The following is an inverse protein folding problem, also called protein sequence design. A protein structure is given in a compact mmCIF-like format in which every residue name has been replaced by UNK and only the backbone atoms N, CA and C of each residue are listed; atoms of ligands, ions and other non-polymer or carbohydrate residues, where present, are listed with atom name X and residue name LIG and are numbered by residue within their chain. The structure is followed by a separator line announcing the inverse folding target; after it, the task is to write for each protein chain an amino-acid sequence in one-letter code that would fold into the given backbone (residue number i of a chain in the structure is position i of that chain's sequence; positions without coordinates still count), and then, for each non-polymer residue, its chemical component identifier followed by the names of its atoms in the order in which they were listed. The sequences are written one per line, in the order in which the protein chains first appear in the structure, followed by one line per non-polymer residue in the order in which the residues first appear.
data_IF_229849915549
#
_entry.id   IF_229849915549
#
_cell.length_a   1.000
_cell.length_b   1.000
_cell.length_c   1.000
_cell.angle_alpha   90.00
_cell.angle_beta   90.00
_cell.angle_gamma   90.00
#
_symmetry.space_group_name_H-M   'P 1'
#
loop_
_entity.id
_entity.type
_entity.pdbx_description
1 polymer ?
#
# COMPACT_ATOMS: atom_id res chain seq x y z
N UNK A 1 36.03 3.70 -39.47
CA UNK A 1 35.86 3.51 -37.71
C UNK A 1 34.69 3.82 -37.40
N UNK A 2 34.62 2.26 -37.07
CA UNK A 2 33.31 2.05 -36.24
C UNK A 2 33.00 2.39 -34.74
N UNK A 3 32.29 3.08 -34.36
CA UNK A 3 31.87 3.72 -32.94
C UNK A 3 31.55 2.28 -32.13
N UNK A 4 32.07 1.71 -31.73
CA UNK A 4 31.65 1.19 -30.53
C UNK A 4 30.57 1.93 -29.50
N UNK A 5 29.32 1.81 -29.00
CA UNK A 5 28.46 2.70 -28.12
C UNK A 5 28.59 1.32 -26.82
N UNK A 6 29.76 1.49 -25.31
CA UNK A 6 29.28 1.04 -24.20
C UNK A 6 28.75 1.61 -23.70
N UNK A 7 27.24 0.55 -23.59
CA UNK A 7 26.52 0.36 -22.47
C UNK A 7 26.76 0.30 -21.34
N UNK A 8 27.02 1.32 -20.84
CA UNK A 8 27.46 1.64 -19.37
C UNK A 8 25.96 0.95 -18.06
N UNK A 9 26.32 -0.16 -17.42
CA UNK A 9 25.37 -0.40 -16.53
C UNK A 9 25.45 0.45 -15.59
N UNK A 10 24.66 1.03 -15.17
CA UNK A 10 24.75 2.41 -14.29
C UNK A 10 24.40 1.39 -12.64
N UNK A 11 25.26 1.61 -11.67
CA UNK A 11 25.03 0.50 -10.82
C UNK A 11 24.60 1.41 -9.70
N UNK A 12 23.34 1.10 -9.65
CA UNK A 12 23.07 2.44 -8.47
C UNK A 12 23.67 1.98 -6.96
N UNK A 13 24.09 3.00 -6.42
CA UNK A 13 24.84 2.78 -5.22
C UNK A 13 23.98 1.95 -4.12
N UNK A 14 24.41 0.61 -3.77
CA UNK A 14 23.45 0.12 -2.23
C UNK A 14 23.44 1.51 -1.04
N UNK A 15 22.19 1.59 -0.79
CA UNK A 15 21.79 2.47 0.17
C UNK A 15 22.43 1.25 1.71
N UNK A 16 23.00 2.19 2.35
CA UNK A 16 22.88 1.27 3.56
C UNK A 16 22.03 1.18 4.64
N UNK A 17 21.62 -0.65 4.89
CA UNK A 17 20.92 -1.56 5.52
C UNK A 17 19.56 -0.50 6.20
N UNK A 18 19.17 -0.42 5.42
CA UNK A 18 17.33 0.11 6.05
C UNK A 18 17.20 -1.33 5.86
N UNK A 19 16.22 -1.93 6.81
CA UNK A 19 15.07 -3.30 6.91
C UNK A 19 14.26 -2.92 5.65
N UNK A 20 14.26 -3.90 4.85
CA UNK A 20 13.98 -4.13 3.65
C UNK A 20 12.08 -4.62 4.44
N UNK A 21 11.21 -3.93 4.10
CA UNK A 21 10.41 -4.38 4.72
C UNK A 21 9.37 -5.16 3.68
N UNK A 22 9.34 -4.86 2.56
CA UNK A 22 8.72 -5.45 0.91
C UNK A 22 9.50 -5.72 -0.10
N UNK A 23 9.69 -6.60 -0.19
CA UNK A 23 10.80 -7.06 -2.09
C UNK A 23 9.91 -8.21 -2.01
N UNK A 24 9.88 -7.79 -4.16
CA UNK A 24 8.53 -8.33 -5.07
C UNK A 24 9.79 -8.86 -5.89
N UNK A 25 9.94 -9.84 -6.58
CA UNK A 25 10.37 -9.96 -7.74
C UNK A 25 9.45 -11.08 -9.03
N UNK A 26 9.21 -10.45 -10.39
CA UNK A 26 8.25 -10.73 -11.08
C UNK A 26 7.21 -11.66 -10.40
N UNK A 27 6.13 -10.68 -9.54
CA UNK A 27 5.33 -11.51 -8.47
C UNK A 27 4.07 -11.24 -9.40
N UNK A 28 3.30 -12.35 -9.58
CA UNK A 28 2.30 -12.78 -10.75
C UNK A 28 1.22 -13.00 -9.88
N UNK A 29 -0.09 -12.72 -10.33
CA UNK A 29 -1.33 -13.08 -9.30
C UNK A 29 -2.52 -13.24 -10.27
N UNK A 30 -2.84 -14.57 -10.10
CA UNK A 30 -4.27 -15.39 -11.00
C UNK A 30 -5.32 -15.29 -9.74
N UNK A 31 -6.79 -14.71 -10.05
CA UNK A 31 -7.79 -15.00 -9.99
C UNK A 31 -9.08 -15.80 -10.20
N UNK A 32 -9.41 -16.95 -10.39
CA UNK A 32 -9.74 -17.54 -10.98
C UNK A 32 -8.53 -17.91 -12.28
N UNK A 33 -9.73 -17.58 -13.75
CA UNK A 33 -9.03 -18.00 -14.88
C UNK A 33 -8.26 -16.41 -15.28
N UNK A 34 -8.08 -15.31 -14.27
CA UNK A 34 -7.96 -13.80 -14.72
C UNK A 34 -6.67 -13.92 -14.25
N UNK A 35 -5.25 -13.29 -15.35
CA UNK A 35 -4.05 -12.70 -14.36
C UNK A 35 -4.47 -11.55 -13.75
N UNK A 36 -4.33 -10.75 -12.65
CA UNK A 36 -4.34 -9.77 -12.37
C UNK A 36 -3.32 -8.41 -11.82
N UNK A 37 -1.88 -9.69 -11.37
CA UNK A 37 -0.54 -9.05 -11.35
C UNK A 37 0.14 -9.64 -12.36
N UNK A 38 1.09 -8.85 -13.50
CA UNK A 38 1.85 -9.17 -14.30
C UNK A 38 3.07 -8.84 -14.28
N UNK A 39 3.45 -9.37 -13.35
CA UNK A 39 5.49 -9.48 -13.30
C UNK A 39 5.44 -7.59 -12.67
N UNK A 40 5.05 -7.92 -11.09
CA UNK A 40 5.41 -6.69 -10.29
C UNK A 40 6.95 -6.91 -9.42
N UNK A 41 7.81 -6.15 -9.80
CA UNK A 41 8.80 -6.09 -9.05
C UNK A 41 8.80 -4.53 -8.07
N UNK A 42 8.94 -5.23 -6.85
CA UNK A 42 9.27 -3.77 -5.76
C UNK A 42 9.79 -3.72 -4.65
N UNK A 43 10.84 -2.58 -4.38
CA UNK A 43 11.46 -3.35 -2.61
C UNK A 43 11.64 -1.69 -2.22
N UNK A 44 10.82 -2.12 -0.89
CA UNK A 44 10.14 -0.86 0.32
C UNK A 44 11.36 -1.18 1.27
N UNK A 45 11.67 -0.32 1.80
CA UNK A 45 12.42 0.16 3.30
C UNK A 45 10.99 1.00 3.92
N UNK A 46 11.78 1.04 5.35
CA UNK A 46 11.39 2.45 6.16
C UNK A 46 10.63 3.41 4.89
N UNK A 47 9.39 4.41 5.38
CA UNK A 47 8.82 5.16 5.25
C UNK A 47 7.16 5.05 4.41
N UNK A 48 6.74 6.24 3.98
CA UNK A 48 5.36 5.68 3.48
C UNK A 48 5.29 6.10 2.03
N UNK A 49 4.98 4.59 1.56
CA UNK A 49 4.15 4.47 -0.08
C UNK A 49 3.22 4.59 -0.27
N UNK A 50 3.12 5.44 -1.15
CA UNK A 50 1.37 5.30 -1.78
C UNK A 50 1.17 4.86 -2.90
N UNK A 51 1.05 3.70 -3.46
CA UNK A 51 0.09 3.41 -4.90
C UNK A 51 -0.63 3.76 -4.90
N UNK A 52 -0.72 4.45 -6.24
CA UNK A 52 -2.07 5.10 -7.04
C UNK A 52 -2.67 4.28 -8.17
N UNK A 53 -3.70 4.36 -8.83
CA UNK A 53 -4.38 3.47 -9.77
C UNK A 53 -5.67 3.73 -9.99
N UNK A 54 -6.24 3.66 -11.28
CA UNK A 54 -7.56 3.28 -11.42
C UNK A 54 -8.31 2.18 -10.32
N UNK A 55 -9.64 1.74 -10.56
CA UNK A 55 -10.45 0.79 -9.97
C UNK A 55 -9.90 -0.27 -11.43
N UNK A 56 -9.85 -1.58 -10.34
CA UNK A 56 -9.22 -2.67 -11.33
C UNK A 56 -7.91 -2.92 -11.22
N UNK A 57 -6.92 -1.55 -11.01
CA UNK A 57 -5.39 -1.51 -11.70
C UNK A 57 -4.91 -3.04 -10.72
N UNK A 58 -5.33 -3.53 -9.55
CA UNK A 58 -4.53 -4.85 -8.90
C UNK A 58 -4.33 -4.34 -7.82
N UNK A 59 -4.33 -3.14 -7.17
CA UNK A 59 -4.13 -2.37 -6.01
C UNK A 59 -4.30 -3.40 -5.08
N UNK A 60 -5.99 -3.94 -4.76
CA UNK A 60 -6.16 -4.45 -3.79
C UNK A 60 -5.72 -5.72 -3.79
N UNK A 61 -5.59 -6.68 -4.93
CA UNK A 61 -5.07 -7.57 -5.09
C UNK A 61 -3.59 -7.81 -4.70
N UNK A 62 -2.99 -6.57 -5.30
CA UNK A 62 -1.06 -6.79 -4.24
C UNK A 62 -1.21 -6.73 -2.78
N UNK A 63 -2.16 -5.95 -2.18
CA UNK A 63 -2.38 -5.46 -0.93
C UNK A 63 -2.08 -6.77 -0.28
N UNK A 64 -3.59 -7.55 -0.92
CA UNK A 64 -3.95 -8.68 0.14
C UNK A 64 -2.97 -9.71 -0.04
N UNK A 65 -1.52 -9.89 -1.14
CA UNK A 65 -0.38 -10.92 -1.45
C UNK A 65 0.05 -10.39 -0.10
N UNK A 66 0.63 -9.01 -0.04
CA UNK A 66 1.31 -8.16 0.86
C UNK A 66 0.90 -8.37 2.25
N UNK A 67 -0.68 -8.54 2.23
CA UNK A 67 -1.03 -8.80 3.96
C UNK A 67 -1.34 -10.24 4.12
N UNK A 68 -0.90 -11.25 3.39
CA UNK A 68 -0.27 -12.71 3.21
C UNK A 68 -1.83 -13.19 3.51
N UNK A 69 -3.07 -12.37 2.53
CA UNK A 69 -4.53 -13.04 2.78
C UNK A 69 -4.24 -14.32 1.36
N UNK A 70 -4.04 -13.57 0.56
CA UNK A 70 -3.18 -14.32 -0.75
C UNK A 70 -2.31 -15.02 -0.54
N UNK A 71 -1.91 -16.27 -1.74
CA UNK A 71 -0.56 -16.85 -1.71
C UNK A 71 -0.65 -16.14 -3.21
N UNK A 72 0.57 -15.78 -3.72
CA UNK A 72 1.13 -15.76 -4.94
C UNK A 72 0.91 -16.74 -6.20
N UNK A 73 0.75 -16.44 -6.96
CA UNK A 73 0.39 -17.78 -8.16
C UNK A 73 2.01 -17.68 -8.38
N UNK A 74 2.72 -16.59 -8.71
CA UNK A 74 4.20 -17.02 -9.57
C UNK A 74 5.10 -15.74 -8.85
N UNK A 75 6.41 -15.42 -8.65
CA UNK A 75 7.51 -14.71 -8.50
C UNK A 75 7.75 -14.71 -7.05
N UNK A 76 8.80 -14.21 -6.45
CA UNK A 76 8.77 -14.33 -5.18
C UNK A 76 8.24 -13.34 -4.24
N UNK A 77 8.26 -13.39 -3.01
CA UNK A 77 7.48 -12.50 -1.99
C UNK A 77 8.41 -12.55 -1.03
N UNK A 78 9.48 -11.32 -0.15
CA UNK A 78 9.50 -11.30 0.72
C UNK A 78 9.15 -10.07 1.86
N UNK A 79 8.77 -10.48 2.97
CA UNK A 79 8.30 -9.41 3.96
C UNK A 79 9.12 -9.54 5.00
N UNK A 80 9.61 -8.37 5.26
CA UNK A 80 10.33 -8.21 6.46
C UNK A 80 11.85 -9.26 6.65
N UNK A 81 12.19 -9.63 5.40
CA UNK A 81 13.35 -9.92 5.28
C UNK A 81 13.24 -11.92 5.00
N UNK A 82 11.80 -11.92 5.10
CA UNK A 82 11.05 -13.54 5.28
C UNK A 82 10.61 -14.08 4.16
N UNK A 83 10.20 -14.99 3.64
CA UNK A 83 9.47 -15.95 2.86
C UNK A 83 7.82 -16.04 3.44
N UNK A 84 7.39 -15.61 3.45
CA UNK A 84 5.72 -15.58 3.55
C UNK A 84 5.14 -17.48 3.38
N UNK A 85 5.77 -18.23 2.81
CA UNK A 85 5.83 -19.28 2.49
C UNK A 85 5.82 -20.28 3.45
N UNK A 86 7.23 -20.03 4.21
CA UNK A 86 7.53 -20.65 5.10
C UNK A 86 6.35 -20.45 6.44
N UNK A 87 5.85 -21.82 7.14
CA UNK A 87 4.84 -21.07 8.10
C UNK A 87 5.09 -20.63 9.62
N UNK A 88 6.96 -20.94 9.73
CA UNK A 88 7.45 -20.21 11.25
C UNK A 88 7.22 -18.87 11.17
N UNK A 89 7.98 -18.47 9.79
CA UNK A 89 8.22 -16.86 9.07
C UNK A 89 6.72 -16.39 8.80
N UNK A 90 5.67 -16.80 8.22
CA UNK A 90 4.60 -16.53 8.30
C UNK A 90 3.99 -15.49 9.52
N UNK A 91 4.14 -16.63 10.43
CA UNK A 91 3.67 -16.07 11.78
C UNK A 91 4.45 -14.87 12.40
N UNK A 92 5.42 -15.00 12.29
CA UNK A 92 6.68 -13.52 12.94
C UNK A 92 5.84 -12.61 12.31
N UNK A 93 6.37 -12.60 10.26
CA UNK A 93 5.19 -11.62 9.75
C UNK A 93 3.99 -11.22 10.44
N UNK A 94 2.93 -11.94 10.60
CA UNK A 94 1.74 -11.89 10.68
C UNK A 94 1.33 -10.96 12.29
N UNK A 95 2.18 -11.15 13.23
CA UNK A 95 2.89 -10.42 14.53
C UNK A 95 3.57 -9.03 14.31
N UNK A 96 3.93 -8.87 13.12
CA UNK A 96 4.88 -7.24 12.70
C UNK A 96 4.06 -6.81 11.71
N UNK A 97 3.19 -7.32 11.37
CA UNK A 97 2.13 -6.62 10.37
C UNK A 97 0.53 -6.17 10.51
N UNK A 98 0.17 -4.74 10.82
CA UNK A 98 -0.89 -3.68 10.50
C UNK A 98 -1.40 -4.43 9.04
N UNK A 99 -2.72 -4.27 9.25
CA UNK A 99 -3.71 -4.50 8.04
C UNK A 99 -4.65 -3.64 7.91
N UNK A 100 -5.28 -2.96 7.36
CA UNK A 100 -7.05 -2.36 6.98
C UNK A 100 -7.12 -2.43 5.97
N UNK A 101 -8.13 -3.46 5.70
CA UNK A 101 -8.73 -3.87 4.59
C UNK A 101 -9.82 -2.85 3.59
N UNK A 102 -10.07 -2.47 2.79
CA UNK A 102 -10.93 -1.83 2.20
C UNK A 102 -12.44 -1.97 2.93
N UNK A 103 -13.18 -3.43 3.11
CA UNK A 103 -14.25 -3.29 3.66
C UNK A 103 -13.29 -3.78 4.96
N UNK A 104 -13.70 -3.29 6.16
CA UNK A 104 -13.75 -3.45 7.73
C UNK A 104 -14.83 -4.61 7.98
N UNK A 105 -14.26 -5.67 8.42
CA UNK A 105 -15.30 -7.02 8.66
C UNK A 105 -15.29 -6.40 10.56
N UNK A 106 -16.71 -6.58 11.51
CA UNK A 106 -16.47 -6.02 12.61
C UNK A 106 -17.67 -6.89 13.03
N UNK A 107 -17.98 -7.11 14.09
CA UNK A 107 -18.94 -8.00 15.08
C UNK A 107 -19.43 -6.50 16.16
N UNK A 108 -20.92 -6.45 15.44
CA UNK A 108 -21.77 -4.99 15.60
C UNK A 108 -21.74 -4.91 16.89
N UNK A 109 -21.49 -5.97 17.51
CA UNK A 109 -22.39 -5.79 19.32
C UNK A 109 -20.70 -5.87 20.42
N UNK A 110 -19.56 -5.43 19.34
CA UNK A 110 -18.59 -5.29 20.49
C UNK A 110 -17.73 -4.06 20.36
N UNK A 111 -17.59 -3.67 21.66
CA UNK A 111 -16.99 -2.34 22.03
C UNK A 111 -15.85 -1.74 21.18
N UNK A 112 -15.52 -0.50 21.27
CA UNK A 112 -13.97 -0.59 20.09
C UNK A 112 -13.59 -1.09 20.88
N UNK A 113 -13.01 -1.00 22.16
CA UNK A 113 -11.93 -1.03 22.88
C UNK A 113 -11.85 -3.08 22.62
N UNK A 114 -13.22 -3.94 23.13
CA UNK A 114 -13.37 -5.36 22.63
C UNK A 114 -12.42 -5.74 21.08
N UNK A 115 -12.81 -5.05 20.24
CA UNK A 115 -12.24 -4.98 18.58
C UNK A 115 -11.24 -4.60 18.50
N UNK A 116 -10.37 -3.82 19.27
CA UNK A 116 -8.58 -3.52 19.09
C UNK A 116 -8.41 -4.59 19.96
N UNK A 117 -8.54 -4.63 20.73
CA UNK A 117 -8.41 -5.84 21.82
C UNK A 117 -7.73 -7.02 21.19
N UNK A 118 -9.02 -7.44 20.80
CA UNK A 118 -9.35 -8.91 19.81
C UNK A 118 -7.79 -8.92 18.83
N UNK A 119 -7.79 -7.56 17.88
CA UNK A 119 -7.09 -8.08 17.51
C UNK A 119 -5.02 -7.43 17.72
N UNK A 120 -5.16 -7.38 19.25
CA UNK A 120 -4.07 -7.14 19.94
C UNK A 120 -3.63 -8.62 20.47
N UNK A 121 -4.66 -9.51 20.53
CA UNK A 121 -4.50 -10.64 20.81
C UNK A 121 -3.89 -11.65 19.90
N UNK A 122 -4.77 -11.34 18.63
CA UNK A 122 -4.49 -12.05 17.48
C UNK A 122 -2.75 -11.61 16.88
N UNK A 123 -2.16 -10.58 17.50
CA UNK A 123 -1.19 -10.06 16.89
C UNK A 123 0.00 -10.74 17.99
N UNK A 124 -0.56 -11.18 18.81
CA UNK A 124 0.57 -11.73 20.05
C UNK A 124 0.96 -10.52 20.50
N UNK A 125 0.15 -9.81 21.05
CA UNK A 125 0.82 -9.18 21.89
C UNK A 125 0.94 -9.08 23.55
N UNK A 126 1.67 -9.06 24.43
CA UNK A 126 1.90 -9.56 25.44
C UNK A 126 0.94 -9.42 26.31
N UNK A 127 0.67 -10.05 27.31
CA UNK A 127 -0.84 -10.02 27.87
C UNK A 127 -0.97 -8.49 29.12
N UNK A 128 0.09 -8.44 29.93
CA UNK A 128 0.41 -6.99 30.16
C UNK A 128 0.34 -5.51 29.45
N UNK A 129 1.05 -5.63 28.33
CA UNK A 129 0.85 -4.58 27.57
C UNK A 129 -1.09 -4.97 26.28
N UNK A 130 -1.66 -5.49 26.53
CA UNK A 130 -3.00 -5.62 25.22
C UNK A 130 -3.28 -4.19 26.03
N UNK A 131 -3.97 -3.90 27.07
CA UNK A 131 -4.82 -3.17 27.19
C UNK A 131 -3.75 -1.29 27.14
N UNK A 132 -2.51 -1.07 27.71
CA UNK A 132 -1.98 -0.25 27.08
C UNK A 132 -1.42 0.09 25.59
N UNK A 133 -2.11 -1.14 24.76
CA UNK A 133 -1.30 -0.88 23.54
C UNK A 133 -2.73 -0.47 22.72
N UNK A 134 -3.87 -0.92 23.41
CA UNK A 134 -5.29 -0.28 22.87
C UNK A 134 -5.57 0.86 23.44
N UNK A 135 -5.32 0.98 24.39
CA UNK A 135 -5.48 2.62 24.98
C UNK A 135 -4.83 3.96 23.95
N UNK A 136 -3.59 3.15 23.93
CA UNK A 136 -2.79 4.26 22.49
C UNK A 136 -3.30 4.22 21.09
N UNK A 137 -3.54 2.62 20.96
CA UNK A 137 -4.06 3.05 19.66
C UNK A 137 -5.51 3.80 19.22
N UNK A 138 -5.93 3.97 20.01
CA UNK A 138 -7.32 4.60 20.05
C UNK A 138 -7.18 5.80 20.37
N UNK A 139 -6.11 6.51 21.10
CA UNK A 139 -5.35 7.81 21.42
C UNK A 139 -5.03 8.31 20.59
N UNK A 140 -4.65 7.51 19.11
CA UNK A 140 -4.09 8.34 18.20
C UNK A 140 -5.03 8.11 16.67
N UNK A 141 -6.02 7.57 17.25
CA UNK A 141 -7.00 7.97 15.90
C UNK A 141 -8.40 9.19 16.58
N UNK A 142 -8.15 9.10 17.93
CA UNK A 142 -8.83 10.21 18.78
C UNK A 142 -10.27 9.64 19.06
N UNK A 143 -10.50 8.52 19.53
CA UNK A 143 -11.34 7.75 20.16
C UNK A 143 -11.52 7.15 21.39
N UNK A 144 -10.89 7.78 22.03
CA UNK A 144 -10.58 7.41 23.80
C UNK A 144 -11.95 7.43 24.58
N UNK A 145 -12.77 8.36 23.93
CA UNK A 145 -13.84 8.53 24.13
C UNK A 145 -14.67 8.16 24.31
N UNK A 146 -15.01 6.96 23.13
CA UNK A 146 -15.69 5.83 22.28
C UNK A 146 -14.79 4.62 22.69
N UNK A 147 -14.31 4.16 23.14
CA UNK A 147 -13.56 3.04 23.85
C UNK A 147 -14.62 2.44 24.83
N UNK A 148 -15.88 2.59 25.06
CA UNK A 148 -16.87 1.66 25.90
C UNK A 148 -18.62 1.64 24.16
N UNK A 149 -18.12 2.31 23.51
CA UNK A 149 -19.40 2.44 22.63
C UNK A 149 -19.37 1.21 21.61
N UNK A 150 -20.25 0.39 21.21
CA UNK A 150 -20.38 -0.83 20.44
C UNK A 150 -20.22 0.00 19.16
N UNK A 151 -19.91 -0.82 18.31
CA UNK A 151 -19.09 -0.31 17.23
C UNK A 151 -20.46 -0.30 16.26
N UNK A 152 -21.72 -0.89 16.11
CA UNK A 152 -23.32 -0.77 15.59
C UNK A 152 -23.40 0.56 15.77
N UNK A 153 -22.92 1.61 16.81
CA UNK A 153 -23.61 2.80 17.10
C UNK A 153 -22.52 3.94 16.28
N UNK A 154 -21.73 3.03 15.92
CA UNK A 154 -20.37 4.53 15.52
C UNK A 154 -21.23 5.15 13.88
N UNK A 155 -20.50 6.07 13.56
CA UNK A 155 -20.55 6.44 12.28
C UNK A 155 -19.37 5.88 11.33
N UNK A 156 -19.60 5.89 10.00
CA UNK A 156 -18.80 5.33 9.03
C UNK A 156 -17.13 5.58 9.57
N UNK A 157 -17.16 6.79 9.57
CA UNK A 157 -15.70 8.16 9.55
C UNK A 157 -15.12 6.70 11.15
N UNK A 158 -15.98 6.84 12.14
CA UNK A 158 -15.57 6.17 13.17
C UNK A 158 -14.83 4.75 12.98
N UNK A 159 -16.00 4.17 12.69
CA UNK A 159 -15.65 2.58 11.81
C UNK A 159 -14.24 2.68 11.34
N UNK A 160 -13.80 3.95 10.54
CA UNK A 160 -12.85 3.64 9.59
C UNK A 160 -11.77 4.17 10.73
N UNK A 161 -12.11 5.10 11.63
CA UNK A 161 -10.72 4.79 12.29
C UNK A 161 -10.54 4.54 13.43
N UNK A 162 -11.67 3.30 13.99
CA UNK A 162 -11.50 1.87 14.64
C UNK A 162 -11.20 1.01 13.92
N UNK A 163 -10.91 1.11 12.83
CA UNK A 163 -9.69 -0.37 11.67
C UNK A 163 -8.51 0.49 11.34
N UNK A 164 -8.26 1.68 11.60
CA UNK A 164 -6.94 2.10 11.78
C UNK A 164 -6.29 1.52 13.16
N UNK A 165 -7.16 2.25 14.16
CA UNK A 165 -6.56 1.50 15.50
C UNK A 165 -6.04 0.14 15.07
N UNK A 166 -7.19 -1.02 15.32
CA UNK A 166 -6.72 -2.27 14.99
C UNK A 166 -5.37 -2.89 14.20
N UNK A 167 -5.17 -1.89 13.00
CA UNK A 167 -4.30 -2.02 12.07
C UNK A 167 -2.81 -1.38 12.70
N UNK A 168 -2.64 -0.72 13.96
CA UNK A 168 -1.57 -0.08 14.22
C UNK A 168 -1.39 -0.59 16.20
N UNK A 169 -2.70 -1.27 16.34
CA UNK A 169 -2.18 -1.61 17.83
C UNK A 169 -0.86 -2.27 18.38
N UNK A 170 -0.25 -3.16 17.46
CA UNK A 170 1.14 -3.82 17.37
C UNK A 170 1.95 -3.09 17.31
N UNK A 171 2.27 -2.02 16.99
CA UNK A 171 2.98 -1.19 16.70
C UNK A 171 3.58 -1.66 15.50
N UNK A 172 3.17 -1.87 14.41
CA UNK A 172 3.75 -3.09 13.33
C UNK A 172 5.05 -2.29 12.63
N UNK A 173 6.05 -3.37 12.25
CA UNK A 173 6.86 -2.93 11.16
C UNK A 173 6.41 -2.84 9.25
N UNK A 174 5.10 -3.37 9.40
CA UNK A 174 4.98 -3.58 8.14
C UNK A 174 3.41 -2.83 8.41
N UNK A 175 3.11 -1.88 7.16
CA UNK A 175 1.42 -1.42 7.81
C UNK A 175 0.97 -0.97 6.56
N UNK A 176 -0.22 -2.00 5.82
CA UNK A 176 -0.34 -1.99 5.18
C UNK A 176 -1.99 -1.45 4.99
N UNK A 177 -2.75 -0.31 3.98
CA UNK A 177 -3.70 0.58 4.21
C UNK A 177 -4.24 0.46 2.99
N UNK A 178 -5.49 -0.08 3.25
CA UNK A 178 -6.43 0.49 1.61
C UNK A 178 -7.68 1.12 1.70
N UNK A 179 -7.62 2.27 0.98
CA UNK A 179 -8.52 3.18 0.81
C UNK A 179 -8.44 3.78 2.48
N UNK A 180 -7.82 4.02 3.41
CA UNK A 180 -8.34 4.14 4.61
C UNK A 180 -8.25 6.09 5.00
N UNK A 181 -8.47 6.57 3.64
CA UNK A 181 -9.28 7.87 3.80
C UNK A 181 -10.39 8.28 3.46
N UNK A 182 -11.60 6.97 3.10
CA UNK A 182 -12.91 7.14 2.53
C UNK A 182 -13.41 7.44 3.71
N UNK A 183 -14.26 8.09 4.05
CA UNK A 183 -15.26 8.47 4.62
C UNK A 183 -14.90 9.58 5.68
N UNK A 184 -13.16 9.69 6.16
CA UNK A 184 -12.84 10.85 7.11
C UNK A 184 -13.57 12.30 6.11
N UNK A 185 -13.83 13.22 7.35
CA UNK A 185 -13.56 14.46 7.08
C UNK A 185 -12.35 14.92 7.11
N UNK A 186 -11.96 16.35 6.28
CA UNK A 186 -10.78 16.84 6.25
C UNK A 186 -10.02 17.01 6.95
N UNK A 187 -10.78 17.38 8.69
CA UNK A 187 -9.63 17.47 9.56
C UNK A 187 -9.11 15.77 10.05
N UNK A 188 -9.71 15.20 10.13
CA UNK A 188 -9.20 13.75 10.28
C UNK A 188 -8.46 13.15 9.42
N UNK A 189 -8.25 13.75 7.98
CA UNK A 189 -7.67 13.23 7.17
C UNK A 189 -5.77 14.04 7.18
N UNK A 190 -6.38 15.11 7.52
CA UNK A 190 -4.58 15.99 8.72
C UNK A 190 -4.11 15.24 9.26
N UNK A 191 -4.94 14.56 10.71
CA UNK A 191 -4.52 13.77 11.93
C UNK A 191 -3.81 12.69 11.07
N UNK A 192 -4.78 11.81 10.39
CA UNK A 192 -4.57 10.26 9.78
C UNK A 192 -2.98 10.79 8.98
N UNK A 193 -2.91 11.83 8.21
CA UNK A 193 -1.68 12.01 7.34
C UNK A 193 -0.10 12.21 8.34
N UNK A 194 -0.73 12.92 9.50
CA UNK A 194 0.55 13.19 10.64
C UNK A 194 1.54 11.75 11.06
N UNK A 195 -0.01 11.20 11.51
CA UNK A 195 0.01 9.63 11.58
C UNK A 195 0.66 8.59 10.82
N UNK A 196 0.67 9.02 9.35
CA UNK A 196 1.28 7.56 8.58
C UNK A 196 2.34 8.44 8.50
N UNK A 197 2.81 9.37 8.51
CA UNK A 197 4.38 10.07 8.75
C UNK A 197 5.52 9.58 9.79
N UNK A 198 4.55 9.80 11.11
CA UNK A 198 5.04 9.24 12.58
C UNK A 198 5.24 7.87 11.96
N UNK A 199 4.55 6.99 11.85
CA UNK A 199 5.10 5.16 11.53
C UNK A 199 5.69 5.09 10.10
N UNK A 200 5.76 5.54 9.32
CA UNK A 200 7.44 5.92 8.24
C UNK A 200 8.54 6.09 8.95
N UNK A 201 8.32 6.83 10.04
CA UNK A 201 9.85 6.69 10.62
C UNK A 201 10.32 5.25 10.56
N UNK A 202 9.69 4.98 11.34
CA UNK A 202 10.16 3.48 12.10
C UNK A 202 9.39 2.07 11.27
N UNK A 203 8.62 2.52 10.12
CA UNK A 203 8.14 1.42 9.52
C UNK A 203 8.22 1.43 8.01
N UNK A 204 7.64 0.15 7.40
CA UNK A 204 7.05 0.46 5.70
C UNK A 204 6.18 0.48 5.58
N UNK A 205 5.16 1.59 5.52
CA UNK A 205 3.97 1.83 5.28
C UNK A 205 3.62 2.11 3.57
N UNK A 206 2.97 1.22 3.71
CA UNK A 206 1.93 0.82 1.86
C UNK A 206 0.70 1.42 2.19
N UNK A 207 0.31 2.24 1.71
CA UNK A 207 -0.95 2.46 1.36
C UNK A 207 -1.21 2.79 -0.42
N UNK A 208 -2.60 2.18 -0.43
CA UNK A 208 -3.16 2.13 -1.75
C UNK A 208 -4.43 3.45 -1.66
N UNK A 209 -4.52 4.08 -2.43
CA UNK A 209 -5.75 5.15 -2.85
C UNK A 209 -5.85 5.38 -4.44
N UNK A 210 -6.94 5.95 -4.26
CA UNK A 210 -7.13 7.24 -5.61
C UNK A 210 -7.44 8.23 -5.34
N UNK A 211 -6.78 8.69 -4.01
CA UNK A 211 -6.73 10.24 -3.96
C UNK A 211 -5.45 10.86 -4.02
N UNK A 212 -5.30 11.78 -5.15
CA UNK A 212 -3.41 11.91 -5.03
C UNK A 212 -3.49 13.38 -4.15
N UNK A 213 -3.57 13.41 -3.57
CA UNK A 213 -3.85 14.67 -2.64
C UNK A 213 -3.19 14.06 -1.18
N UNK A 214 -4.30 12.97 -1.17
CA UNK A 214 -3.03 11.83 0.26
C UNK A 214 -1.95 11.31 -0.09
N UNK A 215 -1.78 10.95 -1.47
CA UNK A 215 0.09 10.48 -1.75
C UNK A 215 1.08 12.30 -1.52
N UNK A 216 0.54 12.92 -2.47
CA UNK A 216 1.37 14.37 -2.12
C UNK A 216 1.82 14.74 -0.56
N UNK A 217 1.13 14.45 -0.18
CA UNK A 217 1.05 15.09 1.20
C UNK A 217 1.76 13.97 2.76
N UNK A 218 1.53 12.89 2.35
CA UNK A 218 1.95 11.47 3.54
C UNK A 218 3.03 10.79 2.68
N UNK A 219 3.60 10.44 1.79
CA UNK A 219 4.58 9.34 0.98
C UNK A 219 5.32 10.08 1.15
N UNK A 220 6.70 9.47 1.14
CA UNK A 220 7.61 9.36 0.76
C UNK A 220 7.96 9.04 -0.81
N UNK A 221 7.41 7.85 -1.46
CA UNK A 221 7.63 7.23 -2.13
C UNK A 221 6.23 6.96 -2.77
N UNK A 222 6.07 6.92 -4.14
CA UNK A 222 4.66 6.50 -4.84
C UNK A 222 5.23 5.78 -6.23
N UNK A 223 4.28 4.91 -6.34
CA UNK A 223 3.80 4.12 -7.01
C UNK A 223 2.80 4.10 -7.69
N UNK A 224 2.53 4.46 -9.63
CA UNK A 224 1.33 4.13 -10.53
C UNK A 224 1.60 2.78 -10.77
N UNK A 225 -0.10 2.00 -10.41
CA UNK A 225 -0.44 0.85 -11.01
C UNK A 225 -1.15 0.82 -12.19
N UNK A 226 -0.76 0.27 -13.34
CA UNK A 226 -2.10 0.54 -14.26
C UNK A 226 -1.96 -0.98 -14.97
N UNK A 227 -3.09 -1.53 -14.79
CA UNK A 227 -3.30 -3.23 -15.63
C UNK A 227 -2.33 -4.00 -14.70
N UNK A 228 -2.42 -4.12 -13.81
CA UNK A 228 -1.59 -5.41 -13.09
C UNK A 228 -0.18 -4.89 -13.36
N UNK A 229 0.37 -3.52 -13.29
CA UNK A 229 1.77 -3.33 -13.28
C UNK A 229 2.07 -2.12 -12.28
N UNK A 230 3.13 -1.89 -12.52
CA UNK A 230 4.02 -0.48 -11.62
C UNK A 230 4.35 -0.01 -12.97
N UNK A 231 3.73 1.10 -13.36
CA UNK A 231 4.13 1.84 -14.66
C UNK A 231 4.74 3.15 -14.16
N UNK A 232 5.25 3.83 -12.95
CA UNK A 232 5.85 4.82 -12.40
C UNK A 232 5.65 4.21 -11.27
N UNK A 233 7.15 5.32 -10.76
CA UNK A 233 8.16 4.85 -9.41
C UNK A 233 8.91 6.16 -9.62
N UNK A 234 8.19 6.92 -8.14
CA UNK A 234 9.21 8.03 -8.03
C UNK A 234 8.88 8.62 -6.65
N UNK A 235 9.15 9.67 -6.52
CA UNK A 235 8.88 10.90 -5.57
C UNK A 235 7.77 11.46 -5.87
N UNK A 236 6.81 12.38 -5.17
CA UNK A 236 5.56 13.06 -5.77
C UNK A 236 5.84 14.19 -6.08
N UNK A 237 7.29 14.26 -5.91
CA UNK A 237 7.70 15.44 -6.53
C UNK A 237 8.15 15.49 -8.46
N UNK A 238 8.60 13.91 -8.28
CA UNK A 238 8.82 13.52 -9.60
C UNK A 238 7.76 13.15 -10.14
N UNK A 239 6.75 13.02 -9.61
CA UNK A 239 5.46 12.81 -10.69
C UNK A 239 4.38 14.08 -10.60
N UNK A 240 4.72 15.25 -10.11
CA UNK A 240 4.20 16.81 -10.26
C UNK A 240 4.80 17.03 -11.53
N UNK A 241 6.73 16.76 -11.62
CA UNK A 241 7.36 17.07 -12.90
C UNK A 241 6.38 16.69 -13.90
N UNK A 242 6.11 15.35 -14.07
CA UNK A 242 5.31 15.27 -15.76
C UNK A 242 4.21 15.94 -15.84
N UNK A 243 3.69 15.96 -14.61
CA UNK A 243 2.48 17.06 -15.11
C UNK A 243 2.85 19.02 -15.31
N UNK A 244 4.00 19.29 -15.57
CA UNK A 244 3.97 20.87 -15.58
C UNK A 244 4.21 21.11 -17.25
N UNK A 245 4.92 19.98 -18.26
CA UNK A 245 4.96 19.98 -19.14
C UNK A 245 3.53 19.46 -20.43
N UNK A 246 2.75 18.80 -19.49
CA UNK A 246 1.77 18.21 -20.63
C UNK A 246 0.63 19.38 -20.24
N UNK A 247 -0.22 19.05 -21.28
CA UNK A 247 -1.54 19.56 -21.63
C UNK A 247 -3.10 19.26 -21.16
N UNK A 248 -2.35 17.97 -19.82
CA UNK A 248 -3.43 17.13 -19.43
C UNK A 248 -4.46 17.40 -18.47
N UNK A 249 -5.58 16.37 -19.04
CA UNK A 249 -6.27 17.26 -17.44
C UNK A 249 -6.49 16.84 -15.73
N UNK A 250 -6.85 17.97 -15.15
CA UNK A 250 -6.27 18.01 -13.77
C UNK A 250 -6.49 19.64 -13.01
N UNK A 251 -6.87 19.36 -11.91
CA UNK A 251 -6.95 20.71 -11.20
C UNK A 251 -5.11 21.08 -10.88
N UNK A 252 -4.66 20.08 -10.18
CA UNK A 252 -3.62 20.12 -9.54
C UNK A 252 -2.05 19.52 -10.58
N UNK A 253 -0.70 19.88 -10.31
CA UNK A 253 -0.07 19.38 -11.21
C UNK A 253 0.45 17.88 -10.82
N UNK A 254 0.15 17.34 -9.98
CA UNK A 254 0.20 16.22 -9.74
C UNK A 254 -0.72 15.74 -10.27
N UNK A 255 -2.13 15.86 -10.35
CA UNK A 255 -3.40 15.01 -10.62
C UNK A 255 -2.99 15.10 -12.63
N UNK A 256 -2.27 16.41 -13.06
CA UNK A 256 -1.67 16.27 -14.04
C UNK A 256 -0.21 15.00 -14.70
N UNK A 257 0.27 15.10 -13.73
CA UNK A 257 1.06 13.85 -13.79
C UNK A 257 1.11 12.47 -13.80
N UNK A 258 0.01 12.70 -12.83
CA UNK A 258 -0.31 10.92 -12.71
C UNK A 258 -1.24 10.80 -14.15
N UNK A 259 -2.43 11.70 -14.52
CA UNK A 259 -2.74 11.81 -15.88
C UNK A 259 -2.03 11.09 -17.19
N UNK A 260 -0.71 11.94 -17.16
CA UNK A 260 0.50 11.66 -18.63
C UNK A 260 1.28 10.29 -18.24
N UNK A 261 1.43 10.12 -17.07
CA UNK A 261 2.30 8.71 -16.65
C UNK A 261 0.80 7.51 -17.01
N UNK A 262 -0.31 7.31 -16.71
CA UNK A 262 -1.09 6.67 -16.86
C UNK A 262 -1.52 6.26 -18.61
N UNK A 263 -2.03 7.62 -19.45
CA UNK A 263 -1.25 7.43 -20.76
C UNK A 263 -0.54 6.92 -21.63
N UNK A 264 0.89 7.02 -20.92
CA UNK A 264 1.90 6.89 -21.55
C UNK A 264 1.84 5.62 -21.99
N UNK A 265 1.53 4.62 -20.48
CA UNK A 265 1.61 2.91 -20.52
C UNK A 265 0.67 2.53 -20.85
N UNK A 266 -0.50 3.41 -21.08
CA UNK A 266 -1.95 2.59 -22.17
C UNK A 266 -1.27 3.00 -23.55
N UNK A 267 -0.73 3.86 -23.81
CA UNK A 267 -0.18 4.09 -25.31
C UNK A 267 1.04 2.73 -25.58
N UNK A 268 1.85 2.85 -24.30
CA UNK A 268 2.79 1.93 -24.61
C UNK A 268 2.26 0.35 -25.00
N UNK A 269 1.11 0.18 -24.28
CA UNK A 269 0.86 -1.10 -24.41
C UNK A 269 -0.32 -1.61 -25.66
N UNK A 270 -0.70 -0.63 -26.18
CA UNK A 270 -1.44 -0.48 -27.65
C UNK A 270 -0.50 -0.56 -28.32
N UNK A 271 0.69 0.01 -28.09
CA UNK A 271 1.74 -0.38 -29.46
C UNK A 271 2.22 -1.61 -29.38
N UNK A 272 2.43 -2.55 -28.09
CA UNK A 272 3.10 -4.27 -28.26
C UNK A 272 2.06 -5.10 -28.08
N UNK A 273 0.80 -4.72 -28.23
CA UNK A 273 -0.32 -5.49 -28.76
C UNK A 273 -0.59 -5.26 -30.16
N UNK A 274 -0.14 -4.43 -31.11
CA UNK A 274 -0.65 -3.85 -32.17
C UNK A 274 0.44 -4.26 -33.15
N UNK A 275 1.51 -4.35 -32.59
CA UNK A 275 2.77 -5.13 -33.23
C UNK A 275 2.70 -6.64 -33.38
N UNK A 276 2.15 -7.10 -32.45
CA UNK A 276 1.68 -8.80 -32.40
C UNK A 276 0.66 -9.67 -33.57
N UNK A 277 -0.09 -8.50 -33.87
CA UNK A 277 -1.03 -8.91 -35.21
C UNK A 277 -0.93 -9.29 -36.95
N UNK A 278 0.33 -9.20 -36.97
CA UNK A 278 1.01 -9.59 -38.18
C UNK A 278 1.78 -10.69 -38.77
N UNK A 279 1.54 -11.81 -38.50
CA UNK A 279 2.36 -12.86 -38.32
C UNK A 279 0.66 -14.20 -38.84
N UNK A 280 0.03 -14.07 -39.74
CA UNK A 280 -0.58 -15.19 -40.17
C UNK A 280 -1.21 -14.89 -41.39
N UNK A 281 -0.84 -14.83 -42.67
CA UNK A 281 -1.30 -14.42 -43.88
C UNK A 281 -0.38 -14.69 -45.09
N UNK A 282 0.12 -16.16 -45.17
CA UNK A 282 0.40 -16.77 -46.72
C UNK A 282 0.06 -18.54 -46.12
#
# INVERSE_FOLDING_TARGET
MTVERSTESVTRPRVANVPVGVELHDLRQRLGRTEVLHGVDLSLGTGVFGLLGPNGAGKTTLLRVLATVLRPTDGEVRLLGRDPADGAALRQIRRRLGYLPQQLGYYPNFTTFEFVEYFALLKEVPPGEVRPAVARALSRVGLEDKARAKLKTLSGGMLRRVGIAQAIVNEPSLLLLDEPTVGLDPEQRVSFRALLREMGERSTVFVCTHLVEDVATACTEVGLMESGRIVFRGSPVDLTALGTDSEGTGDSALERGYGAAIADARAERAAANGSGGKRWGR
#
